data_IF_879740156408
#
_entry.id   IF_879740156408
#
_cell.length_a   1.000
_cell.length_b   1.000
_cell.length_c   1.000
_cell.angle_alpha   90.00
_cell.angle_beta   90.00
_cell.angle_gamma   90.00
#
_symmetry.space_group_name_H-M   'P 1'
#
loop_
_entity.id
_entity.type
_entity.pdbx_description
1 polymer ?
#
# COMPACT_ATOMS: atom_id res chain seq x y z
N UNK A 1 19.58 1.06 3.21
CA UNK A 1 18.48 1.58 2.25
C UNK A 1 18.51 2.25 1.53
N UNK A 2 17.78 2.22 0.43
CA UNK A 2 18.20 2.83 -0.76
C UNK A 2 17.55 4.23 -1.25
N UNK A 3 17.95 5.20 -1.61
CA UNK A 3 17.90 6.62 -2.01
C UNK A 3 17.23 6.41 -3.26
N UNK A 4 16.65 7.32 -3.27
CA UNK A 4 15.72 7.47 -4.24
C UNK A 4 15.47 9.03 -5.25
N UNK A 5 15.88 9.37 -6.59
CA UNK A 5 15.92 10.80 -6.88
C UNK A 5 14.83 11.37 -7.41
N UNK A 6 13.95 12.02 -6.72
CA UNK A 6 12.77 12.47 -7.44
C UNK A 6 12.50 13.86 -7.03
N UNK A 7 12.05 14.69 -7.89
CA UNK A 7 11.69 16.21 -8.18
C UNK A 7 13.51 16.97 -7.47
N UNK A 8 14.58 16.17 -7.97
CA UNK A 8 15.52 17.11 -7.91
C UNK A 8 16.19 16.76 -6.64
N UNK A 9 15.85 16.02 -5.75
CA UNK A 9 16.48 15.63 -4.66
C UNK A 9 16.57 14.41 -4.14
N UNK A 10 17.50 13.65 -3.34
CA UNK A 10 17.55 12.44 -2.92
C UNK A 10 15.99 12.31 -1.93
N UNK A 11 15.56 11.00 -1.67
CA UNK A 11 14.44 10.73 -0.67
C UNK A 11 14.88 9.21 -0.07
N UNK A 12 14.87 8.90 0.96
CA UNK A 12 14.45 7.84 1.66
C UNK A 12 13.47 6.86 0.72
N UNK A 13 13.05 5.68 1.04
CA UNK A 13 11.95 4.79 0.76
C UNK A 13 10.85 5.15 1.69
N UNK A 14 11.47 5.57 3.09
CA UNK A 14 9.75 5.77 3.62
C UNK A 14 9.33 7.44 3.32
N UNK A 15 10.21 8.13 2.97
CA UNK A 15 9.64 9.11 2.48
C UNK A 15 8.69 9.25 1.49
N UNK A 16 9.52 8.43 0.42
CA UNK A 16 8.88 8.24 -0.74
C UNK A 16 7.03 7.71 -0.54
N UNK A 17 7.30 6.89 0.37
CA UNK A 17 5.74 6.06 0.89
C UNK A 17 5.04 6.98 1.53
N UNK A 18 5.47 7.79 2.16
CA UNK A 18 4.50 9.03 2.47
C UNK A 18 4.71 10.25 1.21
N UNK A 19 4.64 10.18 0.40
CA UNK A 19 4.73 11.19 -0.91
C UNK A 19 3.44 10.81 -1.57
N UNK A 20 2.25 11.78 -1.40
CA UNK A 20 0.76 11.85 -1.85
C UNK A 20 1.05 11.14 -3.17
N UNK A 21 2.29 11.90 -4.15
CA UNK A 21 1.86 11.65 -5.75
C UNK A 21 2.24 10.27 -5.87
N UNK A 22 3.03 9.97 -5.18
CA UNK A 22 4.00 8.57 -5.25
C UNK A 22 2.25 7.18 -5.19
N UNK A 23 2.11 7.77 -4.14
CA UNK A 23 0.83 7.06 -4.13
C UNK A 23 -0.78 7.13 -5.05
N UNK A 24 -0.76 8.45 -5.73
CA UNK A 24 -1.79 8.62 -6.74
C UNK A 24 -1.13 7.44 -7.51
N UNK A 25 0.04 7.51 -8.41
CA UNK A 25 0.65 6.93 -9.12
C UNK A 25 0.18 5.24 -8.86
N UNK A 26 0.94 5.29 -8.19
CA UNK A 26 0.28 3.28 -7.64
C UNK A 26 -1.49 3.15 -7.67
N UNK A 27 -1.98 4.14 -6.97
CA UNK A 27 -3.50 4.11 -6.82
C UNK A 27 -4.15 3.83 -8.50
N UNK A 28 -3.55 5.07 -9.45
CA UNK A 28 -4.23 4.93 -10.19
C UNK A 28 -3.71 3.64 -11.69
N UNK A 29 -2.48 3.25 -11.04
CA UNK A 29 -1.87 1.83 -11.93
C UNK A 29 -3.24 0.26 -11.16
N UNK A 30 -3.20 0.55 -10.06
CA UNK A 30 -4.01 -0.36 -9.60
C UNK A 30 -5.66 -0.53 -10.45
N UNK A 31 -6.14 0.67 -10.35
CA UNK A 31 -7.33 0.86 -11.25
C UNK A 31 -7.15 1.10 -12.59
N UNK A 32 -6.09 0.75 -13.16
CA UNK A 32 -6.44 0.45 -14.35
C UNK A 32 -5.76 -0.86 -15.03
N UNK A 33 -5.12 -1.52 -14.15
CA UNK A 33 -4.90 -2.81 -14.49
C UNK A 33 -6.32 -3.50 -13.68
N UNK A 34 -7.02 -3.05 -13.06
CA UNK A 34 -8.04 -3.37 -12.52
C UNK A 34 -9.50 -3.43 -13.39
N UNK A 35 -9.10 -2.53 -14.21
CA UNK A 35 -9.95 -1.96 -15.31
C UNK A 35 -9.92 -3.32 -16.64
N UNK A 36 -8.47 -3.08 -16.87
CA UNK A 36 -8.01 -3.85 -18.02
C UNK A 36 -8.11 -5.63 -17.94
N UNK A 37 -8.18 -5.90 -16.93
CA UNK A 37 -8.55 -6.98 -16.31
C UNK A 37 -10.26 -7.49 -16.18
N UNK A 38 -10.92 -6.37 -16.45
CA UNK A 38 -12.43 -6.58 -16.43
C UNK A 38 -13.16 -6.51 -14.83
N UNK A 39 -12.34 -6.21 -13.68
CA UNK A 39 -12.83 -6.16 -12.27
C UNK A 39 -13.91 -5.01 -12.08
N UNK A 40 -14.91 -5.36 -11.55
CA UNK A 40 -15.78 -4.19 -11.13
C UNK A 40 -15.81 -3.50 -10.34
N UNK A 41 -16.26 -2.16 -10.26
CA UNK A 41 -15.76 -0.94 -9.10
C UNK A 41 -15.84 -1.62 -7.85
N UNK A 42 -16.43 -2.92 -7.17
CA UNK A 42 -16.52 -3.35 -5.18
C UNK A 42 -15.58 -4.02 -5.84
N UNK A 43 -15.03 -4.51 -6.79
CA UNK A 43 -13.35 -5.53 -6.42
C UNK A 43 -12.11 -4.76 -6.36
N UNK A 44 -12.17 -3.45 -6.86
CA UNK A 44 -11.52 -2.44 -6.65
C UNK A 44 -10.68 -1.87 -5.52
N UNK A 45 -9.71 -1.52 -5.19
CA UNK A 45 -9.17 -0.95 -4.43
C UNK A 45 -10.07 0.16 -4.14
N UNK A 46 -10.33 1.52 -2.98
CA UNK A 46 -10.88 2.58 -3.10
C UNK A 46 -9.56 3.63 -2.89
N UNK A 47 -8.99 3.04 -1.60
CA UNK A 47 -8.18 3.68 -1.08
C UNK A 47 -6.17 2.85 -1.20
N UNK A 48 -5.42 3.29 -0.86
CA UNK A 48 -3.99 2.32 -0.66
C UNK A 48 -3.24 3.03 0.71
N UNK A 49 -2.36 2.71 0.88
CA UNK A 49 -1.26 3.41 2.06
C UNK A 49 0.07 2.36 1.24
N UNK A 50 1.01 3.10 1.02
CA UNK A 50 2.31 2.76 0.68
C UNK A 50 2.72 2.49 2.31
N UNK A 51 3.61 1.50 1.87
CA UNK A 51 4.47 1.30 3.63
C UNK A 51 5.73 0.77 2.98
N UNK A 52 7.08 1.75 3.88
CA UNK A 52 8.26 1.18 3.57
C UNK A 52 8.94 -0.20 4.06
N UNK A 53 8.64 -0.88 4.90
CA UNK A 53 8.58 -2.03 5.46
C UNK A 53 7.89 -3.21 4.74
N UNK A 54 8.78 -4.35 3.83
CA UNK A 54 8.40 -5.26 3.20
C UNK A 54 7.64 -6.24 4.25
N UNK A 55 6.86 -7.38 3.78
CA UNK A 55 6.14 -8.40 4.49
C UNK A 55 7.01 -9.71 4.08
N UNK A 56 7.85 -10.01 5.71
CA UNK A 56 8.70 -11.20 5.72
C UNK A 56 8.60 -12.25 6.84
N UNK A 57 9.73 -13.08 6.61
CA UNK A 57 9.33 -14.33 7.71
C UNK A 57 9.38 -13.85 8.78
N UNK A 58 10.43 -12.79 9.15
CA UNK A 58 11.36 -12.56 10.21
C UNK A 58 10.14 -11.76 10.68
N UNK A 59 9.63 -10.57 10.21
CA UNK A 59 8.42 -9.58 10.42
C UNK A 59 7.22 -10.54 10.79
N UNK A 60 7.42 -12.13 10.79
CA UNK A 60 5.58 -13.01 10.52
C UNK A 60 4.33 -11.92 10.02
N UNK A 61 5.10 -11.52 8.72
CA UNK A 61 3.61 -10.68 7.77
C UNK A 61 3.95 -11.76 6.69
N UNK A 62 4.45 -12.68 6.79
CA UNK A 62 4.42 -13.68 6.04
C UNK A 62 3.95 -15.32 6.19
N UNK A 63 3.45 -15.82 6.21
CA UNK A 63 3.46 -17.54 6.35
C UNK A 63 4.98 -18.24 6.27
N UNK A 64 5.06 -19.29 6.62
CA UNK A 64 6.48 -20.20 5.62
C UNK A 64 6.34 -20.54 4.46
N UNK A 65 5.06 -20.38 3.32
CA UNK A 65 5.08 -20.47 2.19
C UNK A 65 4.59 -18.98 1.51
N UNK A 66 5.30 -18.27 1.99
CA UNK A 66 5.38 -16.85 1.55
C UNK A 66 3.94 -16.04 1.20
N UNK A 67 2.95 -16.59 1.82
CA UNK A 67 1.70 -15.77 1.72
C UNK A 67 1.45 -15.06 2.61
N UNK A 68 1.05 -13.94 2.23
CA UNK A 68 0.26 -12.90 3.71
C UNK A 68 0.09 -13.69 4.94
N UNK A 69 0.44 -13.19 5.90
CA UNK A 69 -0.62 -13.62 7.15
C UNK A 69 -1.25 -12.97 7.60
N UNK A 70 -2.93 -13.11 6.76
CA UNK A 70 -3.53 -12.01 6.98
C UNK A 70 -4.07 -11.60 8.69
N UNK A 71 -4.48 -12.19 9.17
CA UNK A 71 -4.35 -11.97 10.75
C UNK A 71 -3.05 -10.90 11.58
N UNK A 72 -1.70 -11.26 10.97
CA UNK A 72 -0.81 -11.02 11.54
C UNK A 72 -0.70 -9.16 10.54
N UNK A 73 -1.11 -9.30 9.57
CA UNK A 73 -0.93 -8.06 8.47
C UNK A 73 -2.06 -7.27 8.99
N UNK A 74 -3.47 -7.65 9.26
CA UNK A 74 -4.28 -6.68 9.90
C UNK A 74 -4.30 -6.20 11.42
N UNK A 75 -3.70 -7.06 11.99
CA UNK A 75 -3.39 -6.26 13.59
C UNK A 75 -2.10 -5.54 13.84
N UNK A 76 -0.91 -5.60 12.82
CA UNK A 76 -0.13 -4.40 12.67
C UNK A 76 -0.36 -3.33 12.19
N UNK A 77 -1.27 -3.33 11.15
CA UNK A 77 -1.55 -1.97 10.57
C UNK A 77 -3.25 -1.70 10.62
N UNK A 78 -3.56 -2.06 12.15
CA UNK A 78 -5.30 -1.91 12.03
C UNK A 78 -5.13 -0.34 12.33
N UNK A 79 -4.76 0.43 12.28
CA UNK A 79 -4.88 1.71 13.11
C UNK A 79 -4.92 2.29 11.69
N UNK A 80 -4.05 1.98 10.49
CA UNK A 80 -4.08 2.67 9.16
C UNK A 80 -5.12 2.34 8.10
N UNK A 81 -5.46 1.20 8.43
CA UNK A 81 -7.15 0.72 7.84
C UNK A 81 -8.12 1.38 8.70
N UNK A 82 -8.19 1.90 10.08
CA UNK A 82 -9.10 2.39 10.37
C UNK A 82 -8.87 3.87 9.91
N UNK A 83 -7.85 4.73 9.72
CA UNK A 83 -8.01 5.81 8.76
C UNK A 83 -7.64 5.78 7.91
N UNK A 84 -7.69 4.31 6.69
CA UNK A 84 -8.39 4.63 5.44
C UNK A 84 -9.66 4.59 4.98
N UNK A 85 -10.13 3.90 6.18
CA UNK A 85 -12.10 3.47 6.02
C UNK A 85 -12.94 4.67 6.41
N UNK A 86 -12.32 5.37 7.25
CA UNK A 86 -12.81 6.53 7.41
C UNK A 86 -12.82 7.93 6.31
N UNK A 87 -11.12 7.89 6.11
CA UNK A 87 -11.16 8.56 4.49
C UNK A 87 -12.12 8.58 3.46
N UNK A 88 -12.71 7.48 3.90
CA UNK A 88 -13.66 7.11 2.32
C UNK A 88 -15.02 6.85 3.11
N UNK A 89 -15.37 7.05 4.55
CA UNK A 89 -16.39 7.55 4.76
C UNK A 89 -17.64 8.52 4.42
N UNK A 90 -16.51 9.44 3.98
CA UNK A 90 -17.10 11.21 3.86
C UNK A 90 -17.49 11.60 2.37
N UNK A 91 -17.85 10.13 1.28
CA UNK A 91 -18.15 9.68 0.13
C UNK A 91 -19.78 9.40 -0.29
#
# INVERSE_FOLDING_TARGET
SGKFWVRGKFVTLAELCNDAEAERIIHNELIQLGRDAGLKGFEQVRVIKLVPEAFTLENRLLTPTMKCARHAVRKQYHEDLQDLFARKELE
#
